data_IF_942903780928
#
_entry.id   IF_942903780928
#
_cell.length_a   1.000
_cell.length_b   1.000
_cell.length_c   1.000
_cell.angle_alpha   90.00
_cell.angle_beta   90.00
_cell.angle_gamma   90.00
#
_symmetry.space_group_name_H-M   'P 1'
#
loop_
_entity.id
_entity.type
_entity.pdbx_description
1 polymer ?
#
# COMPACT_ATOMS: atom_id res chain seq x y z
N UNK A 1 10.92 8.86 -8.89
CA UNK A 1 9.46 8.55 -8.70
C UNK A 1 9.57 7.05 -7.99
N UNK A 2 9.70 6.45 -6.72
CA UNK A 2 9.80 5.34 -6.00
C UNK A 2 8.94 4.36 -7.05
N UNK A 3 8.96 3.13 -7.19
CA UNK A 3 8.42 2.10 -7.81
C UNK A 3 7.68 1.43 -6.42
N UNK A 4 6.45 2.00 -5.96
CA UNK A 4 5.91 2.00 -4.69
C UNK A 4 5.13 1.28 -5.31
N UNK A 5 4.68 -0.47 -4.02
CA UNK A 5 3.85 -1.91 -4.47
C UNK A 5 3.56 -2.09 -3.16
N UNK A 6 2.55 -3.26 -2.89
CA UNK A 6 2.08 -3.64 -1.92
C UNK A 6 2.68 -5.65 -2.03
N UNK A 7 2.59 -6.37 -1.58
CA UNK A 7 3.15 -7.33 -1.43
C UNK A 7 1.60 -8.52 -1.57
N UNK A 8 1.75 -9.59 -2.63
CA UNK A 8 0.81 -10.34 -2.73
C UNK A 8 0.32 -10.91 -1.67
N UNK A 9 0.99 -11.33 -0.56
CA UNK A 9 0.44 -11.64 0.80
C UNK A 9 -0.91 -10.99 0.80
N UNK A 10 -0.89 -9.78 1.04
CA UNK A 10 -1.27 -8.62 1.57
C UNK A 10 -2.47 -8.32 1.18
N UNK A 11 -2.40 -8.87 -0.78
CA UNK A 11 -3.36 -8.45 -1.94
C UNK A 11 -4.63 -9.64 -1.69
N UNK A 12 -3.54 -11.02 -1.43
CA UNK A 12 -4.56 -12.14 -1.65
C UNK A 12 -5.43 -12.36 -0.20
N UNK A 13 -4.76 -11.57 1.22
CA UNK A 13 -5.73 -11.76 2.30
C UNK A 13 -6.93 -10.52 1.93
N UNK A 14 -6.65 -9.77 1.23
CA UNK A 14 -7.69 -8.01 1.05
C UNK A 14 -8.83 -9.27 0.45
N UNK A 15 -8.33 -9.49 -0.97
CA UNK A 15 -9.28 -10.17 -1.65
C UNK A 15 -10.40 -11.14 -1.00
N UNK A 16 -10.00 -12.04 -0.42
CA UNK A 16 -10.46 -13.02 0.64
C UNK A 16 -11.53 -12.43 1.13
N UNK A 17 -10.98 -11.07 2.11
CA UNK A 17 -11.44 -10.35 2.92
C UNK A 17 -13.11 -9.94 2.26
N UNK A 18 -12.81 -9.45 1.43
CA UNK A 18 -13.65 -8.69 0.52
C UNK A 18 -14.70 -9.84 -0.15
N UNK A 19 -14.28 -10.73 -0.77
CA UNK A 19 -15.52 -11.90 -0.48
C UNK A 19 -16.27 -12.37 0.62
N UNK A 20 -15.37 -12.57 1.76
CA UNK A 20 -16.46 -12.66 2.96
C UNK A 20 -17.26 -11.73 3.72
N UNK A 21 -16.98 -10.52 2.93
CA UNK A 21 -17.79 -9.66 3.10
C UNK A 21 -18.60 -9.09 2.13
N UNK A 22 -19.16 -9.99 1.36
CA UNK A 22 -20.15 -9.65 -0.01
C UNK A 22 -19.84 -9.15 -0.97
N UNK A 23 -18.54 -8.65 -1.36
CA UNK A 23 -18.03 -7.86 -2.08
C UNK A 23 -17.97 -9.26 -3.26
N UNK A 24 -18.52 -8.53 -4.85
CA UNK A 24 -17.75 -9.22 -6.14
C UNK A 24 -16.22 -9.08 -6.32
N UNK A 25 -15.59 -10.15 -6.05
CA UNK A 25 -14.08 -9.53 -6.47
C UNK A 25 -13.35 -9.55 -7.45
N UNK A 26 -14.40 -10.39 -8.94
CA UNK A 26 -14.59 -10.62 -10.16
C UNK A 26 -14.78 -8.93 -10.64
N UNK A 27 -16.12 -8.30 -10.26
CA UNK A 27 -15.80 -6.76 -10.50
C UNK A 27 -15.12 -6.13 -10.47
N UNK A 28 -14.38 -5.90 -8.73
CA UNK A 28 -13.33 -5.41 -7.88
C UNK A 28 -12.35 -5.30 -9.07
N UNK A 29 -11.43 -6.69 -9.53
CA UNK A 29 -10.82 -6.76 -9.84
C UNK A 29 -10.41 -6.79 -11.37
N UNK A 30 -11.89 -6.24 -11.86
CA UNK A 30 -12.09 -6.48 -12.98
C UNK A 30 -11.39 -4.82 -13.39
N UNK A 31 -11.00 -4.95 -14.97
CA UNK A 31 -10.02 -3.54 -15.22
C UNK A 31 -8.73 -3.53 -14.49
N UNK A 32 -8.63 -3.85 -13.75
CA UNK A 32 -7.37 -3.75 -13.18
C UNK A 32 -6.06 -4.45 -13.49
N UNK A 33 -5.26 -4.12 -13.64
CA UNK A 33 -3.80 -4.77 -14.84
C UNK A 33 -3.10 -5.76 -13.36
N UNK A 34 -3.07 -6.76 -13.98
CA UNK A 34 -2.38 -8.27 -13.23
C UNK A 34 -3.22 -8.97 -12.58
N UNK A 35 -4.53 -8.60 -12.82
CA UNK A 35 -5.73 -9.85 -12.35
C UNK A 35 -5.75 -10.55 -13.44
N UNK A 36 -6.19 -11.92 -13.58
CA UNK A 36 -6.20 -12.85 -14.51
C UNK A 36 -7.47 -13.03 -14.23
N UNK A 37 -8.43 -12.96 -15.08
CA UNK A 37 -9.72 -13.35 -14.83
C UNK A 37 -10.26 -14.90 -14.48
N UNK A 38 -10.70 -15.58 -14.07
CA UNK A 38 -10.96 -16.99 -13.11
C UNK A 38 -9.70 -17.50 -12.17
N UNK A 39 -8.57 -16.40 -11.76
CA UNK A 39 -7.65 -16.77 -10.92
C UNK A 39 -7.97 -15.81 -9.61
N UNK A 40 -7.79 -17.07 -8.24
CA UNK A 40 -8.17 -16.55 -7.66
C UNK A 40 -6.95 -15.76 -6.61
N UNK A 41 -5.71 -16.11 -6.55
CA UNK A 41 -4.62 -14.93 -6.04
C UNK A 41 -4.07 -14.33 -6.91
N UNK A 42 -3.64 -13.36 -6.53
CA UNK A 42 -2.36 -12.16 -7.46
C UNK A 42 -1.16 -12.74 -7.01
N UNK A 43 -0.71 -12.81 -8.60
CA UNK A 43 1.21 -13.10 -8.47
C UNK A 43 1.87 -12.02 -8.03
N UNK A 44 2.71 -11.62 -7.65
CA UNK A 44 4.02 -10.37 -7.42
C UNK A 44 3.52 -9.41 -6.52
N UNK A 45 3.92 -8.23 -7.03
CA UNK A 45 3.41 -7.16 -5.92
C UNK A 45 2.62 -6.22 -7.11
N UNK A 46 1.59 -5.78 -5.88
CA UNK A 46 0.51 -5.00 -7.07
C UNK A 46 0.92 -3.46 -7.11
N UNK A 47 1.03 -2.84 -7.78
CA UNK A 47 1.75 -1.36 -8.01
C UNK A 47 0.46 -0.52 -7.00
N UNK A 48 1.04 0.66 -6.50
CA UNK A 48 -0.02 1.59 -5.57
C UNK A 48 -1.03 1.82 -6.42
N UNK A 49 -0.96 2.42 -7.12
CA UNK A 49 -2.26 3.18 -8.25
C UNK A 49 -3.07 2.02 -8.00
N UNK A 50 -2.80 1.06 -8.82
CA UNK A 50 -4.14 0.02 -8.92
C UNK A 50 -4.36 -0.39 -7.26
N UNK A 51 -3.69 -0.92 -6.35
CA UNK A 51 -4.09 -1.17 -4.73
C UNK A 51 -5.43 -0.28 -4.52
N UNK A 52 -4.68 1.24 -4.78
CA UNK A 52 -6.20 2.40 -3.72
C UNK A 52 -7.36 2.29 -4.64
N UNK A 53 -7.33 1.78 -5.72
CA UNK A 53 -8.21 1.85 -7.37
C UNK A 53 -8.68 0.38 -6.54
N UNK A 54 -8.52 -0.42 -6.16
CA UNK A 54 -9.37 -1.59 -5.88
C UNK A 54 -10.20 -1.32 -4.65
N UNK A 55 -9.39 -0.22 -3.28
CA UNK A 55 -10.18 0.30 -2.56
C UNK A 55 -11.35 1.20 -2.42
N UNK A 56 -10.96 2.11 -3.19
CA UNK A 56 -12.04 3.06 -3.97
C UNK A 56 -13.24 2.44 -4.62
N UNK A 57 -13.08 1.44 -5.57
CA UNK A 57 -14.09 0.56 -6.04
C UNK A 57 -14.71 -0.24 -4.98
N UNK A 58 -14.00 -1.10 -3.77
CA UNK A 58 -14.92 -1.64 -2.82
C UNK A 58 -15.78 -0.51 -2.19
N UNK A 59 -14.93 0.23 -1.81
CA UNK A 59 -15.84 1.69 -0.88
C UNK A 59 -17.44 1.91 -1.72
N UNK A 60 -16.98 2.08 -2.67
CA UNK A 60 -18.52 2.39 -3.94
C UNK A 60 -19.34 1.11 -4.11
N UNK A 61 -19.07 0.06 -3.72
CA UNK A 61 -19.51 -0.55 -4.03
C UNK A 61 -20.53 -1.33 -3.17
N UNK A 62 -19.86 -0.89 -1.63
CA UNK A 62 -20.03 -1.15 -0.23
C UNK A 62 -21.03 -0.47 0.27
N UNK A 63 -22.02 -0.85 0.85
CA UNK A 63 -23.15 0.59 1.73
C UNK A 63 -22.63 0.67 2.76
N UNK A 64 -21.34 -0.62 3.58
CA UNK A 64 -21.20 -0.48 4.75
C UNK A 64 -20.11 0.45 5.38
N UNK A 65 -20.37 1.46 6.21
CA UNK A 65 -19.27 2.82 5.89
C UNK A 65 -18.08 2.39 6.83
N UNK A 66 -18.04 1.13 7.84
CA UNK A 66 -17.09 0.44 8.25
C UNK A 66 -16.67 -0.82 7.78
N UNK A 67 -16.65 -1.13 6.23
CA UNK A 67 -15.90 -1.77 5.52
C UNK A 67 -14.64 -1.73 6.32
N UNK A 68 -13.94 -1.42 6.28
CA UNK A 68 -12.36 -0.71 6.40
C UNK A 68 -11.72 -1.84 7.47
N UNK A 69 -12.66 -1.18 8.54
CA UNK A 69 -12.33 -1.92 10.29
C UNK A 69 -12.68 -3.25 10.21
N UNK A 70 -13.73 -3.57 9.47
CA UNK A 70 -14.06 -4.92 9.51
C UNK A 70 -13.21 -5.79 8.73
N UNK A 71 -12.74 -5.85 7.44
CA UNK A 71 -11.60 -6.11 6.69
C UNK A 71 -10.35 -6.06 7.48
N UNK A 72 -10.08 -5.48 8.26
CA UNK A 72 -8.66 -4.80 9.11
C UNK A 72 -9.06 -5.87 10.40
N UNK A 73 -10.39 -5.94 11.19
CA UNK A 73 -10.48 -7.12 12.18
C UNK A 73 -10.63 -8.72 11.87
N UNK A 74 -10.61 -8.56 10.48
CA UNK A 74 -10.41 -9.96 9.66
C UNK A 74 -9.39 -10.35 9.05
N UNK A 75 -8.72 -9.48 9.00
CA UNK A 75 -7.34 -10.01 8.66
C UNK A 75 -6.59 -11.22 9.82
N UNK A 76 -5.28 -12.24 8.49
CA UNK A 76 -4.24 -12.93 9.68
C UNK A 76 -3.14 -12.61 9.35
N UNK A 77 -2.70 -12.97 10.19
CA UNK A 77 -1.23 -12.90 10.48
C UNK A 77 -0.55 -13.30 9.47
N UNK A 78 -1.03 -13.83 8.85
CA UNK A 78 -0.27 -14.37 7.39
C UNK A 78 -0.20 -13.49 6.59
N UNK A 79 -1.13 -12.45 6.62
CA UNK A 79 -0.78 -10.89 6.01
C UNK A 79 -0.16 -10.33 5.80
N UNK A 80 0.72 -10.06 7.37
CA UNK A 80 1.75 -9.22 7.54
C UNK A 80 3.02 -9.72 7.10
N UNK A 81 3.07 -11.26 6.88
CA UNK A 81 4.32 -11.94 5.92
C UNK A 81 5.69 -12.14 7.13
N UNK A 82 6.72 -11.59 6.74
CA UNK A 82 7.96 -12.06 7.84
C UNK A 82 7.72 -11.01 8.89
N UNK A 83 6.83 -10.10 9.25
CA UNK A 83 7.02 -9.43 10.53
C UNK A 83 6.09 -10.29 11.15
N UNK A 84 5.58 -10.95 10.82
CA UNK A 84 4.65 -12.21 12.19
C UNK A 84 5.45 -12.99 12.96
N UNK A 85 6.08 -13.60 12.49
CA UNK A 85 7.03 -14.49 13.43
C UNK A 85 8.51 -13.40 13.92
N UNK A 86 8.72 -12.66 13.43
CA UNK A 86 9.56 -11.49 14.27
C UNK A 86 9.02 -10.79 15.25
N UNK A 87 7.67 -10.46 14.91
CA UNK A 87 6.98 -9.73 16.55
C UNK A 87 6.61 -10.82 17.59
N UNK A 88 6.45 -12.38 16.91
CA UNK A 88 5.58 -13.10 17.93
C UNK A 88 6.54 -13.42 19.09
N UNK A 89 8.24 -13.61 18.59
CA UNK A 89 9.09 -13.88 18.98
C UNK A 89 9.73 -12.60 19.29
N UNK A 90 9.80 -11.26 19.35
CA UNK A 90 9.83 -9.96 20.18
C UNK A 90 10.23 -10.12 21.48
N UNK A 91 11.82 -9.49 22.21
CA UNK A 91 12.43 -9.51 23.61
C UNK A 91 10.92 -8.33 24.04
N UNK A 92 10.50 -7.60 23.33
CA UNK A 92 9.82 -6.56 24.11
C UNK A 92 8.62 -5.73 22.72
N UNK A 93 7.67 -4.89 23.82
CA UNK A 93 6.75 -3.86 22.76
C UNK A 93 7.64 -2.79 22.17
N UNK A 94 8.71 -2.23 22.95
CA UNK A 94 9.66 -1.13 22.38
C UNK A 94 9.83 -1.12 21.25
N UNK A 95 10.96 -3.04 21.31
CA UNK A 95 11.52 -3.17 19.99
C UNK A 95 10.63 -3.55 18.88
N UNK A 96 9.39 -4.72 18.99
CA UNK A 96 8.46 -4.61 18.65
C UNK A 96 8.02 -3.11 17.14
N UNK A 97 7.41 -2.54 18.32
CA UNK A 97 6.98 -1.08 17.40
C UNK A 97 8.36 -0.93 16.50
N UNK A 98 9.64 -0.66 16.88
CA UNK A 98 10.58 -0.14 16.39
C UNK A 98 10.87 -1.20 14.90
N UNK A 99 10.90 -2.56 14.92
CA UNK A 99 10.67 -3.27 13.63
C UNK A 99 9.33 -3.38 12.62
N UNK A 100 8.42 -2.99 13.45
CA UNK A 100 7.33 -2.49 12.88
C UNK A 100 7.87 -1.32 11.90
N UNK A 101 8.75 -0.15 12.33
CA UNK A 101 9.07 1.32 11.71
C UNK A 101 10.04 0.69 10.73
N UNK A 102 10.79 -0.55 11.03
CA UNK A 102 11.67 -0.60 10.10
C UNK A 102 11.37 -1.24 9.20
N UNK A 103 10.54 -2.17 9.29
CA UNK A 103 10.07 -3.35 8.21
C UNK A 103 8.87 -2.91 7.32
N UNK A 104 7.71 -2.32 7.89
CA UNK A 104 6.81 -1.94 7.33
C UNK A 104 6.38 -2.28 6.20
N UNK A 105 7.76 -1.59 5.21
CA UNK A 105 7.48 -1.31 3.70
C UNK A 105 7.58 -2.63 2.86
N UNK A 106 8.24 -3.53 3.87
CA UNK A 106 8.09 -5.20 3.38
C UNK A 106 6.90 -5.48 2.84
N UNK A 107 5.82 -5.16 3.44
CA UNK A 107 4.32 -5.84 3.18
C UNK A 107 3.66 -4.45 2.75
N UNK A 108 3.66 -3.44 2.51
CA UNK A 108 3.00 -2.50 2.12
C UNK A 108 4.00 -1.11 2.08
N UNK A 109 3.64 -0.14 1.15
CA UNK A 109 3.79 0.78 0.41
C UNK A 109 3.16 2.03 0.34
N UNK A 110 1.89 1.43 0.71
CA UNK A 110 0.63 2.59 1.09
C UNK A 110 1.12 3.74 1.85
N UNK A 111 1.57 3.41 2.61
CA UNK A 111 1.68 4.24 4.09
C UNK A 111 2.79 3.94 5.18
N UNK A 112 3.17 4.32 5.46
CA UNK A 112 4.03 4.01 7.36
C UNK A 112 3.50 4.59 8.48
N UNK A 113 3.79 3.81 9.46
CA UNK A 113 3.24 4.79 10.92
C UNK A 113 4.85 5.45 11.30
N UNK A 114 4.35 6.59 11.61
CA UNK A 114 4.97 7.34 12.73
C UNK A 114 4.74 7.51 14.02
N UNK A 115 5.65 6.98 15.03
CA UNK A 115 5.63 7.43 16.66
C UNK A 115 5.62 8.58 16.51
N UNK A 116 5.11 9.23 17.81
CA UNK A 116 5.65 10.29 18.32
C UNK A 116 5.19 10.63 20.15
N UNK A 117 5.73 10.20 21.42
CA UNK A 117 5.11 11.00 22.28
C UNK A 117 5.17 12.72 22.63
N UNK A 118 4.11 13.09 23.16
CA UNK A 118 4.07 14.81 23.26
C UNK A 118 5.14 14.61 24.70
N UNK A 119 5.72 16.00 24.93
CA UNK A 119 6.04 15.99 26.32
C UNK A 119 5.07 16.15 27.62
N UNK A 120 4.86 15.34 28.25
CA UNK A 120 4.30 15.07 29.71
C UNK A 120 3.76 14.26 29.12
N UNK A 121 3.08 13.62 28.14
CA UNK A 121 2.13 12.40 28.01
C UNK A 121 2.73 10.63 28.08
N UNK A 122 2.16 9.92 28.72
CA UNK A 122 2.07 8.48 29.20
C UNK A 122 1.87 7.27 27.82
N UNK A 123 1.40 8.44 26.55
CA UNK A 123 0.98 7.74 25.66
C UNK A 123 1.68 7.79 24.70
N UNK A 124 2.03 7.05 23.95
CA UNK A 124 2.58 7.18 22.50
C UNK A 124 1.65 6.82 21.38
N UNK A 125 1.88 7.98 20.82
CA UNK A 125 0.66 8.27 19.11
C UNK A 125 1.35 7.53 18.11
N UNK A 126 0.91 6.45 17.77
CA UNK A 126 1.01 5.96 16.49
C UNK A 126 0.10 6.46 15.24
N UNK A 127 0.93 7.57 14.17
CA UNK A 127 -0.32 8.12 13.28
C UNK A 127 -0.15 7.38 11.93
N UNK A 128 -0.92 7.24 11.30
CA UNK A 128 -0.58 6.70 9.58
C UNK A 128 -0.19 8.18 8.56
N UNK A 129 0.81 7.60 8.44
CA UNK A 129 1.45 8.56 6.95
C UNK A 129 1.34 7.90 5.77
N UNK A 130 0.27 8.31 5.10
CA UNK A 130 -0.04 8.02 3.43
C UNK A 130 1.45 8.03 2.55
N UNK A 131 1.91 7.32 1.98
CA UNK A 131 2.81 7.15 0.85
C UNK A 131 1.88 8.21 0.21
N UNK A 132 2.62 9.66 -0.45
CA UNK A 132 2.00 10.38 -1.57
C UNK A 132 1.92 9.65 -3.13
N UNK A 133 1.36 9.68 -3.31
CA UNK A 133 0.62 9.06 -4.99
C UNK A 133 -0.05 9.75 -6.36
N UNK A 134 -0.37 9.30 -7.36
CA UNK A 134 -1.00 9.91 -8.37
C UNK A 134 -2.73 9.93 -8.00
N UNK A 135 -2.72 9.02 -6.66
CA UNK A 135 -4.13 8.44 -5.88
C UNK A 135 -4.36 8.52 -5.26
N UNK A 136 -5.13 9.52 -3.79
CA UNK A 136 -5.10 9.39 -2.88
C UNK A 136 -5.63 8.09 -2.30
N UNK A 137 -5.49 7.32 -1.02
CA UNK A 137 -6.06 6.34 -0.35
C UNK A 137 -7.48 6.63 0.12
N UNK A 138 -7.72 5.62 0.22
CA UNK A 138 -9.19 5.62 0.21
C UNK A 138 -9.37 5.73 2.15
N UNK A 139 -10.25 6.00 2.75
CA UNK A 139 -10.62 5.59 4.58
C UNK A 139 -10.44 4.47 4.44
N UNK A 140 -11.70 3.89 3.90
CA UNK A 140 -11.65 2.39 4.27
C UNK A 140 -10.09 1.84 4.37
N UNK A 141 -9.17 1.77 3.22
CA UNK A 141 -7.83 1.18 3.09
C UNK A 141 -7.16 1.49 4.62
N UNK A 142 -7.09 2.85 4.75
CA UNK A 142 -6.49 3.15 5.68
C UNK A 142 -7.13 2.65 7.55
N UNK A 143 -8.43 3.05 7.24
CA UNK A 143 -9.29 2.19 8.67
C UNK A 143 -8.67 0.76 8.54
N UNK A 144 -8.32 -0.09 7.60
CA UNK A 144 -8.05 -1.76 7.63
C UNK A 144 -6.97 -1.82 7.58
N UNK A 145 -5.92 -1.04 7.67
CA UNK A 145 -4.77 -0.69 8.43
C UNK A 145 -4.12 -0.55 10.27
N UNK A 146 -5.08 0.32 10.35
CA UNK A 146 -5.38 0.92 11.38
C UNK A 146 -6.06 -0.36 12.56
N UNK A 147 -7.43 -1.03 12.49
CA UNK A 147 -8.20 -2.12 12.75
C UNK A 147 -7.01 -3.24 12.59
N UNK A 148 -6.48 -3.29 11.75
CA UNK A 148 -5.63 -4.47 11.92
C UNK A 148 -4.31 -4.75 12.70
N UNK A 149 -3.78 -3.46 12.28
CA UNK A 149 -2.65 -3.37 13.69
C UNK A 149 -3.07 -3.26 14.74
N UNK A 150 -4.06 -2.76 15.33
CA UNK A 150 -4.62 -2.73 16.56
C UNK A 150 -5.50 -4.09 17.05
N UNK A 151 -6.07 -4.80 16.59
CA UNK A 151 -6.01 -6.61 16.27
C UNK A 151 -4.78 -7.66 16.58
N UNK A 152 -3.85 -7.37 15.86
CA UNK A 152 -2.62 -7.37 15.95
C UNK A 152 -1.96 -7.17 17.63
N UNK A 153 -1.69 -5.74 17.89
CA UNK A 153 -1.67 -5.16 19.38
C UNK A 153 -2.01 -5.90 20.43
N UNK A 154 -3.48 -6.26 20.28
CA UNK A 154 -4.33 -7.05 21.49
C UNK A 154 -4.03 -8.61 21.64
N UNK A 155 -3.66 -8.90 20.35
CA UNK A 155 -3.52 -10.53 20.53
C UNK A 155 -2.10 -10.99 20.65
N UNK A 156 -0.69 -10.51 19.77
CA UNK A 156 0.31 -10.19 19.96
C UNK A 156 1.11 -10.24 21.65
N UNK A 157 0.52 -9.35 21.90
CA UNK A 157 0.98 -8.47 23.20
C UNK A 157 0.35 -8.76 24.40
N UNK A 158 -0.83 -9.90 24.73
CA UNK A 158 -1.67 -10.32 25.81
C UNK A 158 -1.61 -9.11 27.13
N UNK A 159 -2.19 -8.25 26.63
CA UNK A 159 -2.61 -7.28 27.11
C UNK A 159 -2.05 -6.36 27.65
N UNK A 160 -0.52 -6.62 27.45
CA UNK A 160 0.66 -5.99 28.37
C UNK A 160 0.73 -4.25 27.90
N UNK A 161 0.36 -3.88 26.52
CA UNK A 161 -0.06 -2.73 26.26
C UNK A 161 -1.79 -2.73 25.81
N UNK A 162 -2.54 -1.36 26.10
CA UNK A 162 -3.33 -1.05 25.92
C UNK A 162 -3.51 0.29 24.75
N UNK A 163 -4.45 -0.97 24.33
CA UNK A 163 -5.00 0.72 23.22
C UNK A 163 -6.31 1.94 23.65
N UNK A 164 -5.37 2.57 24.00
CA UNK A 164 -5.85 3.85 24.81
C UNK A 164 -7.17 4.20 23.91
N UNK A 165 -7.31 5.20 22.52
CA UNK A 165 -8.04 5.67 21.77
C UNK A 165 -7.52 5.00 20.13
N UNK A 166 -8.46 5.27 19.59
CA UNK A 166 -8.75 5.82 17.69
C UNK A 166 -8.58 7.21 17.70
N UNK A 167 -7.31 7.20 16.59
CA UNK A 167 -7.41 8.74 16.16
C UNK A 167 -8.03 8.82 14.71
N UNK A 168 -8.79 9.90 14.29
CA UNK A 168 -9.48 9.91 13.32
C UNK A 168 -9.48 11.38 12.94
N UNK A 169 -8.94 11.57 11.25
CA UNK A 169 -9.30 13.06 10.92
C UNK A 169 -10.33 13.82 11.18
N UNK A 170 -10.63 15.47 11.76
CA UNK A 170 -11.10 15.91 12.40
C UNK A 170 -12.43 16.19 11.09
N UNK A 171 -11.66 16.58 9.71
CA UNK A 171 -12.41 17.29 9.24
C UNK A 171 -13.29 15.93 8.16
N UNK A 172 -13.17 14.67 8.25
CA UNK A 172 -13.80 13.56 7.09
C UNK A 172 -15.13 13.27 7.94
N UNK A 173 -16.22 13.05 7.24
CA UNK A 173 -17.06 12.26 7.70
C UNK A 173 -17.78 11.16 7.92
N UNK A 174 -17.08 10.60 9.04
CA UNK A 174 -16.82 9.05 9.37
C UNK A 174 -18.31 8.62 10.15
N UNK A 175 -18.54 7.26 10.93
CA UNK A 175 -19.19 6.61 11.21
C UNK A 175 -18.31 6.82 12.86
N UNK A 176 -18.28 7.68 13.34
CA UNK A 176 -17.48 7.63 14.57
C UNK A 176 -18.24 6.93 15.82
N UNK A 177 -19.39 6.51 16.00
CA UNK A 177 -20.02 5.68 17.07
C UNK A 177 -19.60 4.02 16.36
N UNK A 178 -19.80 3.67 15.17
CA UNK A 178 -19.95 2.73 14.71
C UNK A 178 -18.24 2.06 14.93
N UNK A 179 -17.07 3.12 14.60
CA UNK A 179 -15.90 2.80 14.44
C UNK A 179 -15.45 2.72 16.22
N UNK A 180 -15.74 3.94 17.31
CA UNK A 180 -15.79 3.13 18.58
C UNK A 180 -16.34 2.38 18.89
N UNK A 181 -17.61 1.56 18.42
CA UNK A 181 -18.58 0.27 19.24
C UNK A 181 -17.72 -0.66 18.88
N UNK A 182 -17.15 -1.05 17.19
CA UNK A 182 -16.84 -1.73 17.08
C UNK A 182 -15.31 -2.45 17.16
N UNK A 183 -14.66 -1.20 17.40
CA UNK A 183 -13.15 -1.42 18.14
C UNK A 183 -12.90 -1.53 19.65
N UNK A 184 -14.00 -1.28 20.22
CA UNK A 184 -14.29 -1.12 21.76
C UNK A 184 -13.35 -0.19 22.19
N UNK A 185 -13.21 1.32 21.79
CA UNK A 185 -12.33 2.50 22.13
C UNK A 185 -13.07 3.56 21.88
N UNK A 186 -12.72 4.23 22.82
CA UNK A 186 -12.78 6.02 22.71
C UNK A 186 -12.19 6.53 21.35
N UNK A 187 -12.43 7.81 21.09
CA UNK A 187 -12.10 7.98 19.33
C UNK A 187 -11.94 9.78 19.49
N UNK A 188 -10.52 9.85 19.49
CA UNK A 188 -10.21 11.39 19.34
C UNK A 188 -10.35 11.93 17.77
N UNK A 189 -11.06 13.23 17.55
CA UNK A 189 -10.92 13.33 16.20
C UNK A 189 -10.29 14.98 16.41
N UNK A 190 -8.95 14.66 15.95
CA UNK A 190 -7.78 15.35 15.96
C UNK A 190 -7.02 15.77 14.33
N UNK A 191 -6.70 16.96 13.91
CA UNK A 191 -5.96 16.41 13.10
C UNK A 191 -5.85 16.44 11.60
N UNK A 192 -5.33 15.88 10.74
CA UNK A 192 -5.64 15.16 9.63
C UNK A 192 -5.22 13.56 8.75
N UNK A 193 -4.87 12.83 9.95
CA UNK A 193 -4.19 11.73 10.23
C UNK A 193 -5.53 10.59 10.46
N UNK A 194 -5.34 9.59 10.29
CA UNK A 194 -5.68 8.39 11.43
C UNK A 194 -4.53 7.52 12.30
N UNK A 195 -4.91 7.22 13.18
CA UNK A 195 -4.18 6.19 14.12
C UNK A 195 -5.00 5.88 15.80
N UNK A 196 -4.03 5.60 16.61
CA UNK A 196 -4.26 5.26 18.09
C UNK A 196 -3.28 5.28 18.40
N UNK A 197 -3.63 5.56 20.13
CA UNK A 197 -2.47 5.99 21.18
C UNK A 197 -2.01 4.43 21.82
N UNK A 198 -0.91 4.35 22.53
CA UNK A 198 -0.56 3.57 23.15
C UNK A 198 -0.17 3.54 24.74
N UNK A 199 -1.11 2.66 26.07
CA UNK A 199 0.00 3.21 26.56
C UNK A 199 1.41 2.75 26.66
N UNK A 200 2.63 3.37 27.30
CA UNK A 200 3.69 3.22 27.60
C UNK A 200 4.14 2.10 28.66
N UNK A 201 3.41 2.12 29.43
CA UNK A 201 3.93 1.93 30.78
C UNK A 201 4.95 0.00 30.76
N UNK A 202 4.21 -0.93 30.01
CA UNK A 202 4.65 -2.07 30.00
C UNK A 202 5.30 -2.38 28.49
N UNK A 203 6.11 -0.89 28.09
CA UNK A 203 6.92 -1.29 26.56
C UNK A 203 8.31 -2.60 26.43
N UNK A 204 9.20 -2.03 27.99
CA UNK A 204 9.81 -3.03 27.99
C UNK A 204 9.97 -4.36 28.62
N UNK A 205 8.55 -4.38 29.11
CA UNK A 205 8.53 -6.26 29.48
C UNK A 205 8.72 -7.08 28.57
N UNK A 206 9.23 -8.28 28.79
CA UNK A 206 9.08 -9.43 28.10
C UNK A 206 7.99 -10.61 27.46
N UNK A 207 7.91 -10.00 26.12
CA UNK A 207 6.65 -10.91 25.71
C UNK A 207 6.61 -12.35 25.58
N UNK A 208 5.73 -12.59 26.24
CA UNK A 208 5.44 -14.37 26.00
C UNK A 208 6.03 -15.02 25.33
N UNK A 209 6.44 -15.96 25.29
CA UNK A 209 6.71 -17.15 24.35
C UNK A 209 7.86 -16.77 23.00
N UNK A 210 8.48 -15.05 23.74
CA UNK A 210 9.82 -14.78 23.10
C UNK A 210 10.94 -15.93 22.87
N UNK A 211 11.36 -16.25 21.92
CA UNK A 211 12.32 -17.80 21.71
C UNK A 211 13.89 -16.95 20.82
N UNK A 212 14.44 -16.41 21.40
CA UNK A 212 15.71 -15.70 21.26
C UNK A 212 16.32 -16.57 19.92
N UNK A 213 16.46 -17.81 19.16
CA UNK A 213 16.62 -18.03 18.56
C UNK A 213 15.85 -17.86 17.37
N UNK A 214 14.42 -18.00 17.64
CA UNK A 214 13.56 -17.40 16.43
C UNK A 214 13.39 -16.37 16.02
N UNK A 215 13.72 -15.45 17.08
CA UNK A 215 13.92 -14.20 16.88
C UNK A 215 15.10 -13.23 16.32
N UNK A 216 15.93 -14.26 16.44
CA UNK A 216 17.40 -13.99 15.83
C UNK A 216 17.54 -14.29 14.58
N UNK A 217 16.41 -15.12 14.18
CA UNK A 217 16.62 -16.00 12.77
C UNK A 217 15.06 -15.58 12.13
N UNK A 218 14.17 -15.05 12.54
CA UNK A 218 13.38 -14.04 12.08
C UNK A 218 13.62 -12.18 11.26
N UNK A 219 14.61 -11.59 12.74
CA UNK A 219 15.15 -10.78 12.04
C UNK A 219 16.43 -10.66 10.81
N UNK A 220 17.01 -11.92 10.92
CA UNK A 220 17.85 -11.97 9.64
C UNK A 220 17.64 -12.26 8.23
N UNK A 221 16.53 -12.85 8.49
CA UNK A 221 15.70 -12.86 7.42
C UNK A 221 14.87 -11.45 6.92
N UNK A 222 14.46 -10.79 7.93
CA UNK A 222 13.83 -9.77 7.29
C UNK A 222 14.83 -8.20 6.97
N UNK A 223 16.10 -8.41 7.56
CA UNK A 223 17.00 -7.35 7.15
C UNK A 223 17.72 -8.15 6.05
N UNK A 224 17.61 -9.45 5.63
CA UNK A 224 17.90 -9.89 3.44
C UNK A 224 17.05 -9.51 3.25
N UNK A 225 15.61 -9.53 3.51
CA UNK A 225 14.32 -9.13 2.76
C UNK A 225 14.62 -7.45 2.18
N UNK A 226 14.61 -7.01 3.20
CA UNK A 226 14.73 -4.93 3.33
C UNK A 226 15.85 -4.72 2.30
N UNK A 227 17.46 -5.66 2.44
CA UNK A 227 18.80 -5.38 1.61
C UNK A 227 18.24 -5.06 0.06
N UNK A 228 17.41 -6.59 0.04
CA UNK A 228 17.28 -7.14 -1.10
C UNK A 228 16.06 -6.24 -2.07
N UNK A 229 14.97 -5.60 -1.06
CA UNK A 229 13.82 -4.61 -1.85
C UNK A 229 15.00 -3.12 -1.84
N UNK A 230 15.80 -3.09 -1.20
CA UNK A 230 16.57 -1.65 -1.47
C UNK A 230 17.37 -1.99 -2.51
N UNK A 231 18.25 -2.87 -2.79
CA UNK A 231 19.38 -2.91 -4.12
C UNK A 231 17.79 -3.14 -5.07
N UNK A 232 16.86 -4.04 -5.11
CA UNK A 232 15.98 -3.67 -6.17
C UNK A 232 14.96 -2.31 -6.52
N UNK A 233 15.08 -1.35 -5.46
CA UNK A 233 14.43 -0.58 -5.26
C UNK A 233 15.62 0.96 -6.45
N UNK A 234 16.91 0.63 -6.09
CA UNK A 234 17.80 1.38 -6.59
C UNK A 234 17.78 1.20 -8.30
N UNK A 235 17.35 -0.24 -8.67
CA UNK A 235 17.36 -0.61 -10.21
C UNK A 235 16.37 -0.11 -10.95
N UNK A 236 14.82 0.38 -10.21
CA UNK A 236 13.56 0.10 -10.54
C UNK A 236 13.96 1.92 -10.71
N UNK A 237 13.90 2.29 -9.85
CA UNK A 237 14.31 3.80 -9.88
C UNK A 237 15.39 4.34 -11.23
N UNK A 238 16.51 3.66 -10.94
CA UNK A 238 17.22 4.40 -12.47
C UNK A 238 16.65 3.81 -13.73
N UNK A 239 15.82 2.50 -13.80
CA UNK A 239 14.85 2.57 -14.76
C UNK A 239 13.87 3.36 -15.18
N UNK A 240 12.77 3.84 -13.65
CA UNK A 240 12.07 4.96 -13.76
C UNK A 240 12.46 5.89 -14.62
N UNK A 241 13.60 6.66 -13.67
CA UNK A 241 14.50 7.73 -14.57
C UNK A 241 14.85 7.92 -15.77
N UNK A 242 15.36 6.62 -16.63
CA UNK A 242 15.25 6.49 -17.87
C UNK A 242 14.36 6.57 -18.80
N UNK A 243 13.29 5.99 -18.53
CA UNK A 243 11.84 6.13 -19.06
C UNK A 243 11.32 7.33 -18.97
N UNK A 244 11.55 8.36 -18.19
CA UNK A 244 11.08 9.76 -17.78
C UNK A 244 11.69 10.83 -18.92
N UNK A 245 12.61 10.38 -18.78
CA UNK A 245 14.24 11.24 -19.69
C UNK A 245 14.10 10.73 -21.35
N UNK A 246 12.99 9.58 -21.30
CA UNK A 246 13.56 9.12 -22.74
C UNK A 246 12.39 8.96 -23.32
N UNK A 247 11.70 10.20 -23.35
CA UNK A 247 9.89 9.99 -24.39
C UNK A 247 9.15 9.09 -23.85
N UNK A 248 9.24 8.87 -22.52
CA UNK A 248 8.08 7.84 -21.96
C UNK A 248 7.49 6.57 -22.70
N UNK A 249 6.25 6.80 -23.62
CA UNK A 249 5.75 5.71 -24.43
C UNK A 249 6.63 5.30 -25.21
N UNK A 250 8.22 6.27 -25.90
CA UNK A 250 8.96 5.73 -26.78
C UNK A 250 10.01 5.33 -25.98
N UNK A 251 10.30 5.01 -24.96
CA UNK A 251 11.50 4.50 -24.11
C UNK A 251 11.32 3.02 -23.77
N UNK A 252 12.67 2.39 -24.79
CA UNK A 252 12.94 0.78 -24.85
C UNK A 252 13.80 0.16 -24.06
N UNK A 253 13.70 -1.20 -24.02
CA UNK A 253 14.21 -1.93 -22.60
C UNK A 253 15.81 -1.67 -23.29
N UNK A 254 15.77 -1.74 -25.25
CA UNK A 254 17.28 -2.19 -25.36
C UNK A 254 18.17 -0.57 -25.19
N UNK A 255 17.51 0.53 -25.40
CA UNK A 255 18.37 1.40 -24.88
C UNK A 255 18.71 1.57 -23.61
N UNK A 256 17.93 1.51 -22.74
CA UNK A 256 17.54 1.33 -21.07
C UNK A 256 18.81 0.39 -20.64
N UNK A 257 18.85 -0.74 -21.34
CA UNK A 257 19.76 -1.89 -20.81
C UNK A 257 21.36 -1.16 -21.40
N UNK A 258 21.26 -0.63 -22.72
CA UNK A 258 22.64 0.11 -23.34
C UNK A 258 23.01 1.24 -22.06
N UNK A 259 22.21 2.23 -21.69
CA UNK A 259 22.54 3.54 -20.82
C UNK A 259 23.36 2.74 -19.25
N UNK A 260 22.88 1.34 -19.25
CA UNK A 260 23.12 1.19 -17.80
C UNK A 260 24.36 -0.03 -17.91
N UNK A 261 25.12 0.08 -19.06
CA UNK A 261 26.43 -0.42 -19.55
C UNK A 261 25.62 -2.51 -19.49
N UNK A 262 24.52 -2.78 -19.70
CA UNK A 262 24.23 -3.88 -19.63
C UNK A 262 23.65 -4.61 -20.65
N UNK A 263 23.10 -5.52 -20.93
CA UNK A 263 22.31 -6.50 -22.54
C UNK A 263 20.84 -6.52 -21.84
N UNK A 264 20.28 -6.15 -23.05
CA UNK A 264 18.43 -6.54 -22.87
C UNK A 264 18.47 -7.61 -21.88
N UNK A 265 18.54 -8.73 -22.60
CA UNK A 265 18.43 -10.30 -21.58
C UNK A 265 18.72 -9.71 -20.07
N UNK A 266 19.73 -9.29 -19.81
CA UNK A 266 20.34 -9.46 -18.38
C UNK A 266 19.63 -8.61 -17.38
N UNK A 267 18.87 -7.32 -18.26
CA UNK A 267 18.21 -6.54 -17.40
C UNK A 267 16.72 -7.26 -17.25
N UNK A 268 16.33 -8.03 -18.14
CA UNK A 268 15.08 -8.23 -18.27
C UNK A 268 14.73 -8.97 -16.82
N UNK A 269 16.12 -10.77 -17.10
CA UNK A 269 16.21 -11.35 -16.01
C UNK A 269 16.36 -10.92 -14.81
N UNK A 270 17.10 -9.86 -14.20
CA UNK A 270 17.23 -8.91 -13.31
C UNK A 270 15.62 -8.27 -12.67
N UNK A 271 14.65 -7.71 -13.61
CA UNK A 271 13.60 -7.23 -13.29
C UNK A 271 12.89 -8.61 -12.86
N UNK A 272 12.61 -9.68 -13.73
CA UNK A 272 11.95 -10.91 -13.58
C UNK A 272 12.20 -11.15 -11.83
N UNK A 273 13.08 -11.47 -11.78
CA UNK A 273 13.83 -11.51 -9.89
C UNK A 273 12.96 -10.42 -9.16
N UNK A 274 12.56 -9.58 -9.65
CA UNK A 274 11.97 -8.49 -8.55
C UNK A 274 10.84 -8.44 -8.83
N UNK A 275 10.03 -9.54 -9.92
CA UNK A 275 8.62 -9.60 -10.24
C UNK A 275 8.01 -8.64 -10.62
N UNK A 276 8.38 -8.07 -11.73
CA UNK A 276 7.94 -6.99 -12.46
C UNK A 276 9.17 -7.23 -13.84
N UNK A 277 8.48 -6.11 -14.51
CA UNK A 277 9.05 -6.55 -15.92
C UNK A 277 9.38 -4.54 -16.62
N UNK A 278 10.15 -4.49 -18.00
CA UNK A 278 10.33 -3.16 -18.04
C UNK A 278 9.29 -2.57 -18.37
N UNK A 279 7.88 -3.60 -19.52
CA UNK A 279 6.66 -3.11 -20.14
C UNK A 279 5.83 -2.35 -18.79
N UNK A 280 5.80 -3.50 -17.65
CA UNK A 280 5.19 -3.04 -16.24
C UNK A 280 5.36 -1.41 -15.75
N UNK A 281 7.13 -1.78 -15.72
CA UNK A 281 7.65 0.07 -15.12
C UNK A 281 7.23 1.05 -16.03
N UNK A 282 7.02 0.92 -17.21
CA UNK A 282 6.78 2.08 -18.25
C UNK A 282 5.58 2.17 -17.81
N UNK A 283 4.43 1.19 -17.69
CA UNK A 283 3.00 1.23 -17.95
C UNK A 283 2.66 1.92 -16.41
N UNK A 284 3.53 1.87 -15.53
CA UNK A 284 3.24 2.44 -14.26
C UNK A 284 3.67 3.78 -14.32
N UNK A 285 4.76 4.27 -14.82
CA UNK A 285 5.73 6.08 -15.08
C UNK A 285 4.44 6.40 -15.59
N UNK A 286 3.91 6.07 -16.96
CA UNK A 286 2.71 6.49 -17.54
C UNK A 286 1.22 6.87 -16.92
N UNK A 287 0.86 5.51 -16.25
CA UNK A 287 -0.33 5.53 -15.50
C UNK A 287 -0.02 6.69 -14.24
N UNK A 288 1.12 6.91 -13.78
CA UNK A 288 1.45 8.09 -12.55
C UNK A 288 1.39 9.41 -13.10
N UNK A 289 2.12 9.74 -14.26
CA UNK A 289 1.50 11.02 -14.75
C UNK A 289 0.40 11.14 -15.94
N UNK A 290 -0.36 10.19 -16.18
CA UNK A 290 -1.57 10.47 -16.45
C UNK A 290 -2.21 10.78 -15.60
N UNK A 291 -2.35 10.24 -14.39
CA UNK A 291 -3.69 10.57 -13.46
C UNK A 291 -3.34 11.90 -13.00
N UNK A 292 -2.05 11.94 -12.74
CA UNK A 292 -1.84 13.44 -12.12
C UNK A 292 -2.26 14.79 -13.40
N UNK A 293 -1.87 14.37 -14.49
CA UNK A 293 -2.19 15.39 -15.48
C UNK A 293 -3.69 15.21 -15.57
N UNK A 294 -4.66 14.29 -15.11
CA UNK A 294 -6.16 14.69 -15.20
C UNK A 294 -6.48 15.20 -14.08
N UNK A 295 -5.62 14.99 -13.16
CA UNK A 295 -6.23 15.96 -11.75
C UNK A 295 -5.93 17.22 -12.14
N UNK A 296 -4.85 17.91 -12.61
CA UNK A 296 -4.43 19.40 -13.12
C UNK A 296 -5.51 19.70 -13.75
N UNK A 297 -6.30 18.63 -14.68
CA UNK A 297 -7.58 19.18 -15.79
C UNK A 297 -7.04 19.75 -17.10
N UNK A 298 -5.98 18.98 -17.47
CA UNK A 298 -4.62 18.84 -18.43
C UNK A 298 -5.57 18.35 -19.63
N UNK A 299 -5.41 18.96 -20.92
CA UNK A 299 -6.65 18.27 -21.81
C UNK A 299 -6.36 16.81 -22.01
N UNK A 300 -7.07 16.19 -22.45
CA UNK A 300 -6.65 14.36 -23.50
C UNK A 300 -5.65 14.71 -24.39
N UNK A 301 -5.19 15.81 -25.29
CA UNK A 301 -3.87 15.72 -26.23
C UNK A 301 -2.76 15.98 -25.59
N UNK A 302 -3.07 17.19 -24.72
CA UNK A 302 -2.02 17.25 -24.06
C UNK A 302 -1.38 16.03 -23.30
N UNK A 303 -2.14 15.77 -22.54
CA UNK A 303 -1.70 14.28 -22.24
C UNK A 303 -1.05 13.49 -23.12
N UNK A 304 -1.69 13.06 -23.98
CA UNK A 304 -1.08 12.43 -24.94
C UNK A 304 0.29 12.62 -25.39
N UNK A 305 0.46 14.39 -25.78
CA UNK A 305 1.45 14.51 -26.48
C UNK A 305 2.63 14.21 -25.35
N UNK A 306 2.60 14.55 -23.92
CA UNK A 306 3.25 14.52 -22.97
C UNK A 306 3.83 13.59 -22.36
N UNK A 307 2.89 12.12 -22.64
CA UNK A 307 3.32 10.67 -22.44
C UNK A 307 4.20 10.10 -23.81
N UNK A 308 4.13 11.13 -25.06
CA UNK A 308 5.10 10.63 -25.79
C UNK A 308 4.29 9.83 -26.79
N UNK A 309 2.97 9.94 -26.73
CA UNK A 309 2.07 9.09 -28.19
C UNK A 309 1.96 9.94 -29.16
N UNK A 310 2.24 9.31 -30.80
CA UNK A 310 2.14 9.77 -31.18
C UNK A 310 0.69 10.41 -32.33
N UNK A 311 -0.32 9.89 -31.45
CA UNK A 311 -1.73 10.18 -31.65
C UNK A 311 -3.06 9.87 -30.55
N UNK A 312 -3.80 10.77 -29.99
CA UNK A 312 -4.58 11.08 -29.11
C UNK A 312 -5.12 9.10 -29.16
N UNK A 313 -5.19 9.11 -30.25
CA UNK A 313 -6.27 7.44 -30.15
C UNK A 313 -5.53 6.31 -29.69
N UNK A 314 -3.84 6.03 -29.64
CA UNK A 314 -3.11 5.23 -29.40
C UNK A 314 -2.86 5.37 -27.91
N UNK A 315 -2.99 6.78 -27.04
CA UNK A 315 -2.78 7.05 -26.13
C UNK A 315 -4.35 6.96 -25.61
N UNK A 316 -5.45 6.47 -26.01
CA UNK A 316 -6.81 5.88 -25.37
C UNK A 316 -6.90 4.65 -25.83
N UNK A 317 -6.33 3.98 -26.35
CA UNK A 317 -6.04 2.42 -26.03
C UNK A 317 -5.36 2.14 -25.27
N UNK A 318 -4.06 2.70 -25.04
CA UNK A 318 -3.20 2.13 -23.79
C UNK A 318 -3.65 2.92 -22.57
N UNK A 319 -4.20 4.03 -22.17
CA UNK A 319 -4.84 4.05 -21.29
C UNK A 319 -6.37 2.85 -20.95
N UNK A 320 -6.98 2.87 -21.41
CA UNK A 320 -8.19 1.79 -21.45
C UNK A 320 -7.30 0.53 -21.06
N UNK A 321 -5.94 0.34 -21.42
CA UNK A 321 -5.34 -1.00 -21.27
C UNK A 321 -4.83 -0.70 -19.49
N UNK A 322 -5.03 0.29 -19.27
CA UNK A 322 -4.22 0.52 -18.58
C UNK A 322 -5.14 0.87 -16.84
N UNK A 323 -6.35 1.12 -17.38
CA UNK A 323 -7.50 1.73 -16.28
C UNK A 323 -8.66 0.74 -16.29
N UNK A 324 -8.66 0.42 -17.68
CA UNK A 324 -10.53 -0.56 -18.24
C UNK A 324 -11.37 1.12 -19.14
N UNK A 325 -11.21 1.88 -18.10
CA UNK A 325 -12.37 2.94 -19.06
C UNK A 325 -11.36 3.86 -19.81
N UNK A 326 -12.09 4.75 -20.34
CA UNK A 326 -12.01 5.58 -21.18
C UNK A 326 -10.82 7.21 -20.31
N UNK A 327 -10.12 8.03 -20.36
CA UNK A 327 -9.71 9.28 -19.41
C UNK A 327 -11.08 10.34 -19.46
N UNK A 328 -11.90 9.90 -19.98
CA UNK A 328 -12.74 11.24 -19.92
C UNK A 328 -14.22 10.31 -18.46
N UNK A 329 -13.83 9.17 -18.66
CA UNK A 329 -14.86 8.70 -17.66
C UNK A 329 -14.39 7.99 -16.34
N UNK A 330 -12.69 8.15 -16.28
CA UNK A 330 -12.05 7.87 -14.88
C UNK A 330 -12.09 9.40 -14.09
N UNK A 331 -12.39 11.02 -15.06
CA UNK A 331 -12.90 11.95 -14.31
C UNK A 331 -14.35 11.77 -13.87
N UNK A 332 -14.85 11.10 -14.32
CA UNK A 332 -16.41 11.46 -13.64
C UNK A 332 -16.61 10.36 -12.58
N UNK A 333 -15.49 9.90 -12.29
CA UNK A 333 -15.47 8.53 -11.16
C UNK A 333 -15.37 9.55 -9.92
N UNK A 334 -16.08 8.93 -8.60
CA UNK A 334 -16.38 10.23 -7.63
C UNK A 334 -15.11 10.24 -7.04
N UNK A 335 -13.97 9.19 -7.06
CA UNK A 335 -12.27 9.43 -6.27
C UNK A 335 -11.77 10.39 -6.85
N UNK A 336 -12.28 10.77 -7.89
CA UNK A 336 -11.07 11.36 -9.03
C UNK A 336 -11.44 13.03 -8.99
N UNK A 337 -11.37 13.91 -8.07
CA UNK A 337 -11.32 14.58 -7.79
C UNK A 337 -9.94 15.49 -8.73
N UNK A 338 -10.28 16.73 -9.37
CA UNK A 338 -9.41 17.54 -9.74
C UNK A 338 -9.22 18.49 -8.35
N UNK A 339 -7.93 18.72 -8.24
CA UNK A 339 -7.50 19.55 -7.26
C UNK A 339 -7.16 20.93 -7.55
#
# INVERSE_FOLDING_TARGET
MDHLSIANVWVNSLLRSFERHGLDTAKLASELPGFVPGQTDHIGRLDLVSARRLWHKAAALSDDPLLGVRIGLSQDYRSIGVLAPLLWHCPSVSLALKHVATFQTLISENGVFRYGMQPGEKTLRCLYEETPAALDASPQQILSVIAGTIRYIRELFDQRVEVRSLVVPAHLALDRKGLSSLLNLPLVAEGDRFGFELDTDNFNVPITGCDPTLYQLSLDYAHQLLNAKQKGSELLMNIRGFIANHGLAQASVTQCAHSMQTNARNLQRKLARQGTSFRQLKEEVLKEIAIRELNRGSSIATIAELLGYSETGAFHRAFRGWFGGSPGHLREEPFFTPR
#
